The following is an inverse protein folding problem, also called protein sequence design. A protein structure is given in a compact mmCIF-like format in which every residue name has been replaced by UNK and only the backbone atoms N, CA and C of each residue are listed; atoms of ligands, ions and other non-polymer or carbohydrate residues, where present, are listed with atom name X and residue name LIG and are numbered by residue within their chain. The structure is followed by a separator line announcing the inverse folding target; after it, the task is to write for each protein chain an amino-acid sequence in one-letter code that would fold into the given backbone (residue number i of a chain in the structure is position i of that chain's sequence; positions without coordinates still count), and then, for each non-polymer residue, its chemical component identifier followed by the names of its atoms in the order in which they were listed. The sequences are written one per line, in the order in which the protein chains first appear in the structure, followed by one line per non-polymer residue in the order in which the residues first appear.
data_IF_743808326411
#
_entry.id   IF_743808326411
#
_cell.length_a   1.000
_cell.length_b   1.000
_cell.length_c   1.000
_cell.angle_alpha   90.00
_cell.angle_beta   90.00
_cell.angle_gamma   90.00
#
_symmetry.space_group_name_H-M   'P 1'
#
loop_
_entity.id
_entity.type
_entity.pdbx_description
1 polymer ?
#
# COMPACT_ATOMS: atom_id res chain seq x y z
N UNK A 1 -62.38 50.78 -45.36
CA UNK A 1 -62.15 51.20 -44.24
C UNK A 1 -60.95 50.39 -43.60
N UNK A 2 -59.63 50.88 -43.14
CA UNK A 2 -58.75 50.55 -42.19
C UNK A 2 -57.98 49.22 -43.19
N UNK A 3 -57.01 49.90 -43.24
CA UNK A 3 -55.56 49.13 -43.44
C UNK A 3 -54.76 48.95 -42.04
N UNK A 4 -53.98 47.86 -41.84
CA UNK A 4 -53.39 47.26 -40.33
C UNK A 4 -52.05 46.77 -40.96
N UNK A 5 -51.26 47.02 -40.42
CA UNK A 5 -50.15 46.46 -40.33
C UNK A 5 -49.25 45.49 -39.51
N UNK A 6 -49.11 44.48 -40.50
CA UNK A 6 -48.00 43.77 -39.56
C UNK A 6 -46.52 44.43 -38.70
N UNK A 7 -46.39 43.63 -37.46
CA UNK A 7 -45.15 44.26 -36.23
C UNK A 7 -45.11 44.36 -35.35
N UNK A 8 -43.63 43.31 -34.79
CA UNK A 8 -43.33 43.69 -33.77
C UNK A 8 -43.53 43.05 -32.09
N UNK A 9 -42.42 42.36 -32.01
CA UNK A 9 -42.12 41.60 -30.52
C UNK A 9 -41.80 41.90 -29.29
N UNK A 10 -42.01 41.24 -28.05
CA UNK A 10 -42.18 42.46 -26.55
C UNK A 10 -41.50 41.66 -25.61
N UNK A 11 -40.09 41.85 -26.08
CA UNK A 11 -39.10 41.31 -24.83
C UNK A 11 -39.72 41.65 -23.31
N UNK A 12 -40.05 41.54 -22.29
CA UNK A 12 -40.27 41.40 -20.67
C UNK A 12 -38.57 41.99 -19.99
N UNK A 13 -38.55 43.52 -20.31
CA UNK A 13 -37.66 44.25 -20.22
C UNK A 13 -37.68 43.68 -18.60
N UNK A 14 -36.02 43.12 -18.34
CA UNK A 14 -35.58 42.84 -17.18
C UNK A 14 -35.31 44.90 -16.60
N UNK A 15 -36.02 45.26 -15.89
CA UNK A 15 -35.53 46.67 -14.99
C UNK A 15 -34.74 46.50 -14.01
N UNK A 16 -33.21 47.27 -13.98
CA UNK A 16 -32.23 47.07 -13.00
C UNK A 16 -32.65 47.26 -11.30
N UNK A 17 -33.81 48.11 -11.34
CA UNK A 17 -34.45 47.69 -9.83
C UNK A 17 -34.33 46.54 -9.50
N UNK A 18 -35.43 45.69 -10.63
CA UNK A 18 -35.54 44.40 -9.95
C UNK A 18 -34.44 43.34 -10.41
N UNK A 19 -33.62 43.19 -10.70
CA UNK A 19 -32.35 42.61 -10.78
C UNK A 19 -31.77 43.17 -9.82
N UNK A 20 -31.83 44.22 -9.19
CA UNK A 20 -30.72 44.58 -7.84
C UNK A 20 -31.44 44.09 -7.06
N UNK A 21 -32.96 43.93 -6.98
CA UNK A 21 -33.84 43.88 -5.58
C UNK A 21 -33.69 42.00 -5.46
N UNK A 22 -33.29 41.46 -6.44
CA UNK A 22 -33.95 40.12 -6.63
C UNK A 22 -32.06 40.23 -5.46
N UNK A 23 -31.01 40.47 -6.36
CA UNK A 23 -29.53 39.87 -6.28
C UNK A 23 -29.33 40.38 -4.22
N UNK A 24 -29.92 41.60 -4.11
CA UNK A 24 -30.12 42.01 -2.74
C UNK A 24 -30.75 40.68 -1.39
N UNK A 25 -32.05 40.22 -2.02
CA UNK A 25 -32.78 38.91 -1.71
C UNK A 25 -31.56 37.86 -2.03
N UNK A 26 -31.55 37.42 -2.60
CA UNK A 26 -30.65 36.10 -3.10
C UNK A 26 -29.04 36.43 -2.06
N UNK A 27 -28.07 37.52 -1.65
CA UNK A 27 -27.57 37.87 -0.52
C UNK A 27 -27.63 37.96 0.34
N UNK A 28 -29.12 38.14 0.70
CA UNK A 28 -29.65 38.18 2.17
C UNK A 28 -30.09 36.53 2.54
N UNK A 29 -30.18 35.69 1.40
CA UNK A 29 -30.70 34.31 1.88
C UNK A 29 -29.47 33.44 1.95
N UNK A 30 -27.80 34.15 1.17
CA UNK A 30 -26.71 33.18 1.65
C UNK A 30 -26.45 33.76 2.55
N UNK A 31 -26.19 34.77 3.31
CA UNK A 31 -25.49 35.34 4.56
C UNK A 31 -26.68 34.93 5.80
N UNK A 32 -27.93 34.85 5.61
CA UNK A 32 -28.56 33.60 6.78
C UNK A 32 -28.88 32.73 6.74
N UNK A 33 -28.26 31.71 5.61
CA UNK A 33 -28.03 30.73 5.47
C UNK A 33 -26.27 29.95 6.16
N UNK A 34 -25.72 30.86 6.00
CA UNK A 34 -23.87 31.35 6.12
C UNK A 34 -24.29 31.71 8.19
N UNK A 35 -25.42 32.13 7.97
CA UNK A 35 -24.87 32.73 9.98
C UNK A 35 -25.71 31.52 10.56
N UNK A 36 -26.79 30.74 9.91
CA UNK A 36 -27.60 29.68 10.39
C UNK A 36 -26.33 28.56 10.61
N UNK A 37 -26.04 28.75 9.44
CA UNK A 37 -25.03 27.49 9.23
C UNK A 37 -23.64 27.67 10.44
N UNK A 38 -23.35 28.48 10.29
CA UNK A 38 -22.09 29.27 11.54
C UNK A 38 -22.69 29.43 12.87
N UNK A 39 -23.76 29.28 13.13
CA UNK A 39 -24.29 29.32 14.98
C UNK A 39 -24.75 27.43 15.00
N UNK A 40 -24.70 26.56 13.81
CA UNK A 40 -25.20 25.30 14.25
C UNK A 40 -23.40 24.62 14.35
N UNK A 41 -22.70 25.28 13.71
CA UNK A 41 -21.17 25.08 13.98
C UNK A 41 -20.44 25.67 15.31
N UNK A 42 -20.98 26.43 15.65
CA UNK A 42 -21.00 27.50 16.87
C UNK A 42 -21.27 26.27 18.04
N UNK A 43 -22.25 26.09 18.13
CA UNK A 43 -23.20 24.90 19.09
C UNK A 43 -22.99 23.99 19.24
N UNK A 44 -22.09 23.29 18.32
CA UNK A 44 -21.53 21.84 18.41
C UNK A 44 -19.58 22.43 18.40
N UNK A 45 -19.21 21.78 19.00
CA UNK A 45 -17.78 21.66 19.66
C UNK A 45 -17.07 21.34 18.25
N UNK A 46 -17.29 21.15 17.07
CA UNK A 46 -16.93 20.49 15.89
C UNK A 46 -16.03 21.38 15.60
N UNK A 47 -15.88 22.90 15.25
CA UNK A 47 -15.19 24.07 14.89
C UNK A 47 -14.31 24.39 15.69
N UNK A 48 -13.96 23.36 17.18
CA UNK A 48 -12.95 23.73 17.69
C UNK A 48 -12.02 22.41 17.50
N UNK A 49 -12.74 20.93 17.46
CA UNK A 49 -11.99 19.91 16.50
C UNK A 49 -11.44 19.61 15.40
N UNK A 50 -12.16 20.46 14.09
CA UNK A 50 -11.77 20.66 12.82
C UNK A 50 -10.86 22.03 12.74
N UNK A 51 -10.97 23.04 13.98
CA UNK A 51 -9.86 24.29 13.42
C UNK A 51 -8.28 24.04 14.20
N UNK A 52 -8.70 22.88 15.24
CA UNK A 52 -7.29 22.38 16.10
C UNK A 52 -6.51 21.35 15.03
N UNK A 53 -7.75 20.54 14.44
CA UNK A 53 -7.16 19.42 13.67
C UNK A 53 -6.16 19.94 11.88
N UNK A 54 -6.80 21.11 11.52
CA UNK A 54 -6.20 22.09 10.34
C UNK A 54 -4.65 22.23 11.00
N UNK A 55 -4.84 23.16 12.62
CA UNK A 55 -4.28 23.98 12.90
C UNK A 55 -2.55 22.38 12.79
N UNK A 56 -3.15 21.37 13.84
CA UNK A 56 -2.19 20.47 13.72
C UNK A 56 -1.54 19.76 12.65
N UNK A 57 -1.88 20.31 11.38
CA UNK A 57 -1.78 19.89 10.27
C UNK A 57 -0.57 20.87 9.17
N UNK A 58 -1.16 21.99 9.64
CA UNK A 58 -0.19 23.37 9.51
C UNK A 58 0.87 23.45 10.55
N UNK A 59 1.10 23.33 11.54
CA UNK A 59 1.95 23.40 11.99
C UNK A 59 3.22 22.31 12.10
N UNK A 60 2.38 21.04 12.07
CA UNK A 60 3.30 19.99 11.49
C UNK A 60 3.74 20.08 10.13
N UNK A 61 3.15 20.73 9.04
CA UNK A 61 3.89 21.36 7.67
C UNK A 61 5.01 22.25 8.02
N UNK A 62 4.95 23.23 8.65
CA UNK A 62 5.63 24.20 9.20
C UNK A 62 6.59 23.59 9.90
N UNK A 63 6.62 22.76 10.78
CA UNK A 63 8.11 21.97 11.48
C UNK A 63 8.79 21.09 10.33
N UNK A 64 8.08 20.36 9.16
CA UNK A 64 8.48 19.66 8.07
C UNK A 64 9.36 20.53 7.66
N UNK A 65 8.60 21.64 7.16
CA UNK A 65 9.22 22.66 5.44
C UNK A 65 10.67 23.17 7.09
N UNK A 66 10.34 23.92 7.71
CA UNK A 66 11.35 24.33 8.96
C UNK A 66 12.23 23.71 8.70
N UNK A 67 12.33 22.15 9.17
CA UNK A 67 13.45 21.27 9.37
C UNK A 67 13.86 20.32 7.62
N UNK A 68 13.31 20.92 6.51
CA UNK A 68 13.63 20.26 5.30
C UNK A 68 14.67 21.91 5.28
N UNK A 69 14.63 22.88 5.26
CA UNK A 69 15.10 24.40 5.38
C UNK A 69 16.52 24.13 6.08
N UNK A 70 16.44 23.75 7.28
CA UNK A 70 17.73 23.50 7.85
C UNK A 70 18.70 22.59 7.66
N UNK A 71 17.86 21.39 7.62
CA UNK A 71 18.78 20.34 6.72
C UNK A 71 19.50 20.79 5.47
N UNK A 72 18.85 20.82 4.02
CA UNK A 72 19.21 21.71 3.35
C UNK A 72 20.29 22.95 3.64
N UNK A 73 20.35 23.54 4.83
CA UNK A 73 21.65 24.48 4.98
C UNK A 73 22.43 23.55 5.82
N UNK A 74 22.45 22.89 6.32
CA UNK A 74 23.71 21.78 6.95
C UNK A 74 23.86 21.12 6.02
N UNK A 75 23.49 20.69 4.51
CA UNK A 75 23.89 19.91 3.42
C UNK A 75 25.20 21.12 2.84
N UNK A 76 24.56 22.19 2.64
CA UNK A 76 25.19 23.07 1.42
C UNK A 76 26.47 23.59 2.34
N UNK A 77 26.64 23.48 4.08
CA UNK A 77 27.26 23.59 4.71
C UNK A 77 28.75 22.70 4.71
N UNK A 78 28.32 21.25 4.79
CA UNK A 78 28.83 20.28 4.78
C UNK A 78 29.41 20.03 3.53
N UNK A 79 29.29 20.79 2.54
CA UNK A 79 29.78 20.20 1.16
C UNK A 79 30.71 21.30 0.88
N UNK A 80 30.51 22.80 1.48
CA UNK A 80 31.14 24.19 1.49
C UNK A 80 32.34 23.64 2.81
N UNK A 81 32.19 23.09 3.44
CA UNK A 81 33.46 22.50 4.45
C UNK A 81 33.83 21.38 3.48
N UNK A 82 33.55 19.85 2.99
CA UNK A 82 34.25 18.97 2.07
C UNK A 82 35.03 20.06 1.29
N UNK A 83 34.38 21.41 0.09
CA UNK A 83 35.10 21.78 -0.43
C UNK A 83 36.19 22.79 0.14
N UNK A 84 35.95 23.20 0.90
CA UNK A 84 37.02 24.03 1.87
C UNK A 84 38.28 23.16 2.26
N UNK A 85 38.03 21.88 2.94
CA UNK A 85 38.87 20.88 3.35
C UNK A 85 39.81 20.17 1.92
N UNK A 86 39.00 19.66 1.19
CA UNK A 86 39.26 19.18 -0.55
C UNK A 86 40.84 20.13 -0.83
N UNK A 87 40.38 21.64 -0.47
CA UNK A 87 41.05 22.60 -1.11
C UNK A 87 42.34 22.88 -0.30
N UNK A 88 42.29 22.75 1.06
CA UNK A 88 43.42 23.03 2.44
C UNK A 88 43.99 22.04 1.86
N UNK A 89 44.11 20.37 2.03
CA UNK A 89 44.31 19.06 1.90
C UNK A 89 44.65 18.98 0.42
N UNK A 90 44.48 19.33 -0.18
CA UNK A 90 45.64 19.58 -1.67
C UNK A 90 46.55 20.29 -2.10
N UNK A 91 46.66 21.94 -1.21
CA UNK A 91 47.69 22.67 -0.47
C UNK A 91 48.55 22.19 0.73
N UNK A 92 48.06 21.67 1.01
CA UNK A 92 49.03 20.47 2.83
C UNK A 92 49.50 19.14 2.26
N UNK A 93 48.74 18.84 0.80
CA UNK A 93 49.36 17.76 0.23
C UNK A 93 50.68 17.77 -1.02
N UNK A 94 50.66 18.85 -0.84
CA UNK A 94 52.03 19.65 -1.57
C UNK A 94 53.00 20.11 -0.67
N UNK A 95 52.34 20.46 0.49
CA UNK A 95 53.70 21.51 1.25
C UNK A 95 54.23 20.13 1.97
N UNK A 96 53.21 18.74 2.43
CA UNK A 96 53.40 17.76 2.95
C UNK A 96 54.62 16.90 1.97
N UNK A 97 54.13 16.79 0.84
CA UNK A 97 55.05 16.42 -0.08
C UNK A 97 56.64 16.88 0.09
N UNK A 98 56.62 18.13 -0.32
CA UNK A 98 57.90 19.59 0.12
C UNK A 98 58.41 19.09 1.35
N UNK A 99 57.87 18.24 2.61
CA UNK A 99 58.38 18.18 3.87
C UNK A 99 58.31 16.89 4.16
N UNK A 100 57.99 16.06 3.53
CA UNK A 100 58.10 14.06 3.22
C UNK A 100 59.56 14.11 2.75
N UNK A 101 60.28 14.90 1.43
CA UNK A 101 61.41 14.41 1.15
C UNK A 101 62.52 15.19 1.99
N UNK A 102 62.22 15.70 3.09
CA UNK A 102 63.53 16.46 4.31
C UNK A 102 63.09 15.71 5.49
N UNK A 103 62.30 14.55 6.25
CA UNK A 103 62.21 14.13 7.35
C UNK A 103 61.43 12.85 6.95
N UNK A 104 62.29 11.63 7.99
CA UNK A 104 62.18 10.60 8.21
C UNK A 104 61.09 10.46 9.24
N UNK A 105 59.87 10.13 9.10
CA UNK A 105 59.24 9.73 10.29
C UNK A 105 58.47 8.54 10.01
N UNK A 106 58.70 7.23 10.73
CA UNK A 106 58.20 5.37 10.50
C UNK A 106 57.03 5.56 10.52
N UNK A 107 55.98 5.12 9.45
CA UNK A 107 55.04 4.65 9.49
C UNK A 107 54.69 3.43 10.30
N UNK A 108 55.07 2.56 10.89
CA UNK A 108 54.66 1.65 11.82
C UNK A 108 54.47 2.39 13.05
N UNK A 109 55.00 3.65 13.44
CA UNK A 109 54.51 4.33 15.11
C UNK A 109 53.53 4.76 14.85
N UNK A 110 52.74 5.30 13.67
CA UNK A 110 51.31 5.92 13.69
C UNK A 110 50.22 4.70 13.56
N UNK A 111 50.40 3.70 12.49
CA UNK A 111 49.57 2.64 12.90
C UNK A 111 49.47 2.17 14.64
N UNK A 112 50.50 1.79 14.93
CA UNK A 112 50.41 1.36 16.19
C UNK A 112 49.68 2.01 17.46
N UNK A 113 49.55 3.98 17.54
CA UNK A 113 49.00 4.33 18.13
C UNK A 113 47.20 4.50 17.69
N UNK A 114 47.36 4.37 16.04
CA UNK A 114 45.19 4.11 16.02
C UNK A 114 45.24 2.87 16.41
N UNK A 115 45.65 1.66 16.53
CA UNK A 115 45.55 0.65 17.03
C UNK A 115 45.41 0.64 18.57
N UNK A 116 45.72 0.93 19.11
CA UNK A 116 45.80 0.94 20.51
C UNK A 116 44.40 2.02 21.14
N UNK A 117 44.56 3.22 20.48
CA UNK A 117 43.04 3.77 20.27
C UNK A 117 42.14 3.82 20.28
N UNK A 118 41.93 2.48 19.28
CA UNK A 118 40.40 1.80 18.59
C UNK A 118 40.24 1.01 19.47
N UNK A 119 41.00 0.12 19.90
CA UNK A 119 41.03 -0.98 21.46
C UNK A 119 39.83 -0.25 22.88
N UNK A 120 40.45 0.65 23.29
CA UNK A 120 40.18 1.68 24.41
C UNK A 120 38.99 2.13 24.33
N UNK A 121 38.64 2.40 23.18
CA UNK A 121 37.38 3.06 22.71
C UNK A 121 36.22 2.27 22.94
N UNK A 122 36.26 0.85 22.20
CA UNK A 122 35.65 0.06 21.70
C UNK A 122 35.53 -0.66 23.07
N UNK A 123 36.45 -1.27 24.04
CA UNK A 123 36.37 -1.88 25.28
C UNK A 123 35.70 -0.91 26.79
N UNK A 124 35.87 0.40 26.45
CA UNK A 124 34.99 1.49 27.37
C UNK A 124 33.59 1.89 26.72
N UNK A 125 33.15 2.12 25.44
CA UNK A 125 31.95 2.35 24.78
C UNK A 125 30.81 1.22 25.12
N UNK A 126 31.24 0.05 24.81
CA UNK A 126 30.29 -1.08 25.40
C UNK A 126 29.47 -1.10 26.66
N UNK A 127 30.47 -0.98 27.71
CA UNK A 127 29.90 -0.99 29.21
C UNK A 127 29.02 0.32 29.40
N UNK A 128 28.95 1.60 29.02
CA UNK A 128 28.04 2.39 29.21
C UNK A 128 26.81 2.23 28.82
N UNK A 129 26.64 1.98 27.66
CA UNK A 129 25.04 1.41 27.15
C UNK A 129 24.51 0.50 27.82
N UNK A 130 24.82 -0.50 28.32
CA UNK A 130 24.63 -1.81 28.60
C UNK A 130 24.16 -1.34 30.17
N UNK A 131 25.22 -0.70 30.95
CA UNK A 131 24.43 -0.09 32.06
C UNK A 131 22.90 0.91 31.93
N UNK A 132 23.14 1.96 31.02
CA UNK A 132 22.15 2.96 30.65
C UNK A 132 20.64 2.08 30.62
N UNK A 133 20.84 1.21 29.40
CA UNK A 133 19.25 0.35 29.24
C UNK A 133 19.34 -0.51 30.32
N UNK A 134 20.00 -1.40 31.07
CA UNK A 134 19.66 -2.10 32.28
C UNK A 134 18.90 -1.23 33.80
N UNK A 135 19.52 0.55 33.64
CA UNK A 135 18.91 1.03 34.22
C UNK A 135 17.71 2.26 34.15
N UNK A 136 17.44 1.93 32.55
CA UNK A 136 16.16 2.52 32.55
C UNK A 136 14.80 1.30 32.58
N UNK A 137 14.92 -0.24 32.18
CA UNK A 137 14.23 -0.87 32.62
C UNK A 137 13.73 -1.03 33.85
N UNK A 138 14.55 -0.62 34.62
CA UNK A 138 14.62 -0.87 36.43
C UNK A 138 13.67 0.11 36.49
N UNK A 139 13.56 1.64 35.87
CA UNK A 139 12.74 2.67 36.22
C UNK A 139 11.43 2.33 36.01
N UNK A 140 10.82 1.83 34.31
CA UNK A 140 9.83 1.70 34.47
C UNK A 140 9.19 0.16 35.34
N UNK A 141 9.74 -0.92 35.24
CA UNK A 141 9.41 -1.57 36.39
C UNK A 141 9.08 -0.85 38.00
N UNK A 142 10.11 0.21 38.38
CA UNK A 142 9.59 0.58 39.63
C UNK A 142 8.27 1.84 39.17
N UNK A 143 7.99 2.33 37.88
CA UNK A 143 7.01 2.87 38.19
C UNK A 143 5.77 1.66 37.73
N UNK A 144 5.61 1.02 37.49
CA UNK A 144 4.59 0.01 37.59
C UNK A 144 4.53 -0.78 38.86
N UNK A 145 5.13 -0.76 39.67
CA UNK A 145 5.09 -1.12 41.37
C UNK A 145 4.36 0.25 42.84
N UNK A 146 5.30 1.41 41.96
CA UNK A 146 4.26 2.60 42.45
C UNK A 146 3.12 3.25 41.94
N UNK A 147 2.22 2.46 40.50
CA UNK A 147 1.53 3.03 40.22
C UNK A 147 -0.09 2.11 40.72
N UNK A 148 0.21 1.79 42.13
CA UNK A 148 -1.03 0.89 42.71
C UNK A 148 -0.94 1.81 44.04
N UNK A 149 -0.71 2.84 44.43
CA UNK A 149 -0.39 3.49 45.73
C UNK A 149 -0.86 4.44 45.53
N UNK A 150 -2.41 5.03 44.97
CA UNK A 150 -3.24 5.79 46.58
C UNK A 150 -5.03 5.64 45.32
N UNK A 151 -5.77 5.49 46.29
CA UNK A 151 -7.19 6.03 46.30
C UNK A 151 -7.73 5.08 45.78
N UNK A 152 -8.89 4.61 46.80
CA UNK A 152 -9.56 4.91 47.57
C UNK A 152 -10.08 3.85 48.47
N UNK A 153 -10.84 3.85 49.87
CA UNK A 153 -11.44 2.88 50.46
C UNK A 153 -12.88 2.46 50.01
N UNK A 154 -13.62 1.47 49.61
CA UNK A 154 -14.82 0.39 50.09
C UNK A 154 -15.23 -0.35 49.47
N UNK A 155 -15.89 -1.50 50.10
CA UNK A 155 -16.86 -2.45 49.28
C UNK A 155 -16.13 -3.71 49.59
N UNK A 156 -16.05 -4.31 50.57
CA UNK A 156 -16.16 -6.05 50.99
C UNK A 156 -17.35 -6.64 49.43
N UNK A 157 -15.98 -7.63 49.07
CA UNK A 157 -17.07 -9.40 48.47
C UNK A 157 -15.76 -10.12 48.60
N UNK A 158 -16.07 -11.11 48.89
CA UNK A 158 -14.77 -12.23 48.85
C UNK A 158 -14.93 -13.13 47.28
N UNK A 159 -13.75 -14.01 47.22
CA UNK A 159 -14.04 -14.40 45.27
C UNK A 159 -14.89 -15.54 45.41
N UNK A 160 -14.53 -15.14 43.73
CA UNK A 160 -15.70 -15.58 42.97
C UNK A 160 -14.98 -17.18 42.31
N UNK A 161 -14.06 -18.29 43.14
CA UNK A 161 -13.74 -19.37 42.63
C UNK A 161 -13.87 -20.67 42.92
N UNK A 162 -15.66 -20.65 42.38
CA UNK A 162 -16.51 -21.44 43.13
C UNK A 162 -17.33 -22.11 41.58
N UNK A 163 -17.13 -20.82 40.54
CA UNK A 163 -17.73 -21.30 38.96
C UNK A 163 -17.59 -22.00 38.37
N UNK A 164 -15.97 -21.93 38.29
CA UNK A 164 -14.96 -22.14 36.91
C UNK A 164 -14.67 -23.25 36.99
N UNK A 165 -14.57 -24.58 38.28
CA UNK A 165 -14.69 -25.57 38.42
C UNK A 165 -16.10 -26.83 37.80
N UNK A 166 -17.25 -26.15 38.21
CA UNK A 166 -18.13 -26.91 38.02
C UNK A 166 -18.58 -27.18 36.29
N UNK A 167 -18.48 -26.38 35.53
CA UNK A 167 -18.20 -26.30 34.42
C UNK A 167 -17.45 -26.98 33.39
N UNK A 168 -16.47 -27.40 34.02
CA UNK A 168 -15.20 -28.18 33.22
C UNK A 168 -15.80 -29.47 33.66
N UNK A 169 -16.70 -29.97 34.66
CA UNK A 169 -16.85 -31.00 34.77
C UNK A 169 -18.13 -31.87 33.99
N UNK A 170 -18.66 -30.78 33.82
CA UNK A 170 -20.44 -31.54 32.95
C UNK A 170 -20.06 -32.31 31.63
N UNK A 171 -19.18 -31.43 31.30
CA UNK A 171 -18.74 -31.63 29.55
C UNK A 171 -17.87 -33.22 29.33
N UNK A 172 -17.02 -33.10 30.80
CA UNK A 172 -16.88 -35.03 30.63
C UNK A 172 -17.50 -36.27 31.12
N UNK A 173 -19.16 -36.07 31.19
CA UNK A 173 -19.92 -37.02 31.69
C UNK A 173 -20.54 -37.16 30.01
N UNK A 174 -21.13 -36.26 29.78
CA UNK A 174 -21.95 -36.11 28.40
C UNK A 174 -21.32 -37.06 27.36
N UNK A 175 -19.79 -36.91 27.22
CA UNK A 175 -18.70 -37.68 26.02
C UNK A 175 -18.82 -39.03 26.90
N UNK A 176 -19.11 -39.59 27.54
CA UNK A 176 -18.70 -41.10 28.27
C UNK A 176 -19.79 -41.83 27.87
N UNK A 177 -21.35 -41.12 28.36
CA UNK A 177 -22.82 -41.98 28.30
C UNK A 177 -22.85 -42.38 26.35
N UNK A 178 -22.61 -41.34 25.34
CA UNK A 178 -22.80 -41.21 24.13
C UNK A 178 -21.90 -42.62 23.59
N UNK A 179 -21.36 -42.82 23.98
CA UNK A 179 -20.43 -44.11 22.99
C UNK A 179 -20.41 -45.68 23.89
N UNK A 180 -21.29 -45.41 25.13
CA UNK A 180 -22.17 -46.28 25.88
C UNK A 180 -23.43 -46.86 24.93
N UNK A 181 -24.18 -46.10 24.41
CA UNK A 181 -25.39 -46.89 23.41
C UNK A 181 -24.73 -47.30 22.25
N UNK A 182 -23.13 -46.75 21.58
CA UNK A 182 -23.63 -48.06 20.05
C UNK A 182 -22.74 -48.98 19.83
N UNK A 183 -22.39 -49.46 21.37
CA UNK A 183 -21.61 -50.72 21.21
C UNK A 183 -22.90 -51.86 21.93
N UNK A 184 -23.76 -51.62 21.91
CA UNK A 184 -25.49 -52.56 22.73
C UNK A 184 -26.22 -53.00 21.45
N UNK A 185 -25.89 -52.77 20.09
CA UNK A 185 -26.92 -53.06 19.09
C UNK A 185 -26.39 -53.64 17.94
N UNK A 186 -25.28 -54.70 18.26
CA UNK A 186 -24.64 -55.77 17.04
C UNK A 186 -24.84 -57.17 18.01
N UNK A 187 -25.70 -58.05 17.74
CA UNK A 187 -25.75 -59.08 18.57
C UNK A 187 -27.36 -59.80 18.23
N UNK A 188 -27.18 -60.84 18.20
CA UNK A 188 -28.39 -62.00 17.14
C UNK A 188 -29.41 -61.71 16.79
N UNK A 189 -30.13 -62.55 15.65
CA UNK A 189 -30.03 -63.51 15.30
C UNK A 189 -31.30 -64.39 15.42
N UNK A 190 -32.13 -64.96 14.41
CA UNK A 190 -31.97 -64.79 12.37
C UNK A 190 -32.86 -65.73 12.14
N UNK A 191 -33.19 -65.27 10.31
CA UNK A 191 -33.89 -65.93 9.79
C UNK A 191 -35.65 -66.49 9.96
N UNK A 192 -36.63 -65.72 9.41
CA UNK A 192 -37.12 -66.81 7.97
C UNK A 192 -37.75 -66.25 6.57
N UNK A 193 -38.21 -66.40 5.48
CA UNK A 193 -38.48 -66.21 4.44
C UNK A 193 -39.95 -65.27 4.74
N UNK A 194 -40.65 -64.66 3.35
CA UNK A 194 -40.66 -65.30 2.17
C UNK A 194 -41.20 -64.15 1.03
N UNK A 195 -40.45 -64.13 -0.20
CA UNK A 195 -41.49 -63.35 -1.20
C UNK A 195 -41.44 -62.10 -1.65
N UNK A 196 -41.42 -62.04 -3.47
CA UNK A 196 -41.74 -60.41 -4.43
C UNK A 196 -42.59 -60.92 -5.29
N UNK A 197 -42.83 -59.74 -5.76
CA UNK A 197 -42.50 -59.40 -7.27
C UNK A 197 -42.14 -57.83 -7.42
N UNK A 198 -41.29 -57.96 -8.60
CA UNK A 198 -40.70 -57.06 -9.35
C UNK A 198 -41.49 -56.02 -9.45
N UNK A 199 -41.18 -54.90 -9.95
CA UNK A 199 -40.86 -54.03 -11.59
C UNK A 199 -40.21 -53.19 -11.92
N UNK A 200 -39.98 -53.66 -13.38
CA UNK A 200 -37.96 -52.77 -13.72
C UNK A 200 -38.64 -51.75 -14.60
N UNK A 201 -37.76 -50.43 -15.03
CA UNK A 201 -37.24 -49.66 -16.18
C UNK A 201 -36.28 -48.95 -15.44
N UNK A 202 -35.21 -49.12 -15.56
CA UNK A 202 -34.16 -48.63 -17.07
C UNK A 202 -33.94 -47.23 -17.60
N UNK A 203 -32.64 -46.78 -17.72
CA UNK A 203 -32.29 -45.69 -18.31
C UNK A 203 -32.35 -45.57 -19.85
N UNK A 204 -31.96 -44.83 -20.56
CA UNK A 204 -30.42 -44.30 -20.86
C UNK A 204 -30.17 -42.46 -20.77
N UNK A 205 -29.53 -42.27 -20.37
CA UNK A 205 -27.71 -41.66 -20.94
C UNK A 205 -28.12 -40.61 -22.10
N UNK A 206 -27.85 -39.47 -21.76
CA UNK A 206 -26.75 -38.72 -22.65
C UNK A 206 -27.08 -37.30 -21.78
N UNK A 207 -25.92 -36.35 -22.00
CA UNK A 207 -25.23 -35.57 -21.91
C UNK A 207 -23.88 -35.03 -21.01
N UNK A 208 -22.75 -34.57 -21.50
CA UNK A 208 -21.85 -34.04 -21.10
C UNK A 208 -22.32 -32.17 -20.85
N UNK A 209 -22.42 -32.17 -19.54
CA UNK A 209 -22.28 -30.74 -18.82
C UNK A 209 -20.84 -30.92 -19.05
N UNK A 210 -20.24 -29.58 -19.48
CA UNK A 210 -19.10 -28.64 -19.10
C UNK A 210 -19.55 -27.54 -17.83
N UNK A 211 -18.52 -27.74 -17.39
CA UNK A 211 -18.49 -27.16 -15.98
C UNK A 211 -18.70 -25.72 -16.28
N UNK A 212 -19.46 -25.05 -16.22
CA UNK A 212 -19.67 -23.65 -16.79
C UNK A 212 -19.61 -23.03 -15.49
N UNK A 213 -18.77 -21.61 -15.86
CA UNK A 213 -18.20 -21.28 -14.22
C UNK A 213 -19.12 -19.89 -13.70
N UNK A 214 -18.84 -20.08 -12.49
CA UNK A 214 -20.69 -19.85 -11.71
C UNK A 214 -20.73 -18.31 -12.19
N UNK A 215 -21.85 -18.02 -12.91
CA UNK A 215 -22.24 -16.89 -13.47
C UNK A 215 -22.56 -15.64 -12.34
N UNK A 216 -22.12 -14.69 -11.83
CA UNK A 216 -22.73 -13.64 -11.17
C UNK A 216 -24.62 -13.61 -11.19
N UNK A 217 -25.12 -13.71 -9.87
CA UNK A 217 -26.29 -12.99 -9.93
C UNK A 217 -26.19 -11.36 -10.42
N UNK A 218 -27.37 -11.29 -11.04
CA UNK A 218 -28.00 -9.99 -11.60
C UNK A 218 -27.70 -8.17 -10.68
N UNK A 219 -27.47 -8.68 -9.49
CA UNK A 219 -27.32 -8.13 -8.05
C UNK A 219 -25.77 -7.85 -8.20
N UNK A 220 -24.72 -8.41 -7.98
CA UNK A 220 -23.47 -8.72 -8.13
C UNK A 220 -23.04 -7.92 -9.14
N UNK A 221 -23.50 -8.62 -10.52
CA UNK A 221 -23.14 -7.42 -11.66
C UNK A 221 -23.39 -6.21 -11.51
N UNK A 222 -24.12 -5.49 -10.83
CA UNK A 222 -23.95 -3.87 -11.09
C UNK A 222 -23.86 -3.18 -9.72
N UNK A 223 -23.01 -3.70 -8.53
CA UNK A 223 -22.35 -3.59 -7.99
C UNK A 223 -20.86 -3.51 -8.05
N UNK A 224 -20.62 -4.87 -8.95
CA UNK A 224 -19.47 -5.18 -9.72
C UNK A 224 -18.64 -3.82 -10.59
N UNK A 225 -19.54 -3.56 -11.77
CA UNK A 225 -19.86 -2.16 -12.70
C UNK A 225 -19.92 -0.76 -12.11
N UNK A 226 -20.15 -0.65 -10.89
CA UNK A 226 -20.68 0.40 -10.15
C UNK A 226 -19.34 0.79 -9.52
N UNK A 227 -18.26 0.07 -9.05
CA UNK A 227 -17.10 -0.22 -8.54
C UNK A 227 -15.96 0.37 -9.59
N UNK A 228 -16.06 -0.49 -10.26
CA UNK A 228 -15.63 -0.15 -11.63
C UNK A 228 -15.79 1.10 -12.37
N UNK A 229 -16.94 1.28 -12.48
CA UNK A 229 -17.02 3.18 -12.67
C UNK A 229 -16.72 3.90 -12.02
N UNK A 230 -16.66 3.82 -10.49
CA UNK A 230 -15.95 4.90 -9.41
C UNK A 230 -14.74 4.78 -9.43
N UNK A 231 -13.97 3.61 -9.75
CA UNK A 231 -12.30 3.50 -9.55
C UNK A 231 -12.31 4.35 -10.90
N UNK A 232 -12.66 4.17 -12.37
CA UNK A 232 -12.33 4.79 -13.14
C UNK A 232 -12.42 6.28 -13.12
N UNK A 233 -13.71 6.77 -12.30
CA UNK A 233 -14.32 8.17 -12.68
C UNK A 233 -12.89 8.99 -11.50
N UNK A 234 -12.26 8.21 -10.91
CA UNK A 234 -11.36 8.59 -9.63
C UNK A 234 -9.89 8.74 -9.63
N UNK A 235 -9.37 7.65 -10.74
CA UNK A 235 -8.23 7.65 -11.42
C UNK A 235 -8.38 8.90 -12.30
N UNK A 236 -8.93 8.68 -13.15
CA UNK A 236 -8.65 9.70 -14.59
C UNK A 236 -8.97 11.79 -13.72
N UNK A 237 -9.92 11.55 -12.63
CA UNK A 237 -10.22 12.52 -11.89
C UNK A 237 -8.74 13.40 -11.07
N UNK A 238 -8.00 12.61 -10.53
CA UNK A 238 -6.79 12.38 -10.01
C UNK A 238 -5.67 13.04 -10.84
N UNK A 239 -5.35 12.16 -12.51
CA UNK A 239 -5.17 12.06 -13.54
C UNK A 239 -4.55 13.22 -14.07
N UNK A 240 -6.32 13.96 -14.21
CA UNK A 240 -6.48 15.21 -14.81
C UNK A 240 -5.93 16.26 -14.19
N UNK A 241 -6.16 16.45 -12.63
CA UNK A 241 -5.33 17.27 -11.75
C UNK A 241 -3.62 16.94 -11.49
N UNK A 242 -3.31 16.00 -12.19
CA UNK A 242 -1.91 16.06 -12.16
C UNK A 242 -1.21 16.42 -13.31
N UNK A 243 -1.74 16.00 -14.43
CA UNK A 243 -1.10 16.46 -15.61
C UNK A 243 -1.62 18.14 -15.36
N UNK A 244 -2.39 19.18 -14.61
CA UNK A 244 -2.75 20.27 -14.74
C UNK A 244 -1.99 20.72 -13.66
N UNK A 245 -1.44 20.18 -12.58
CA UNK A 245 -0.50 20.50 -11.54
C UNK A 245 1.32 20.69 -11.94
N UNK A 246 1.39 19.75 -12.86
CA UNK A 246 3.13 19.47 -13.33
C UNK A 246 3.37 20.08 -14.75
N UNK A 247 2.01 19.96 -15.62
CA UNK A 247 2.28 20.59 -16.93
C UNK A 247 3.59 19.88 -17.49
N UNK A 248 3.92 20.53 -18.52
CA UNK A 248 5.41 20.24 -19.27
C UNK A 248 6.37 19.49 -18.47
N UNK A 249 6.23 19.78 -16.80
CA UNK A 249 7.15 19.11 -16.14
C UNK A 249 7.56 17.41 -15.72
N UNK A 250 8.30 16.71 -16.91
CA UNK A 250 7.42 15.53 -17.08
C UNK A 250 8.21 14.69 -16.15
N UNK A 251 9.56 14.76 -15.08
CA UNK A 251 10.19 14.27 -15.04
C UNK A 251 9.64 14.26 -13.16
N UNK A 252 9.10 15.65 -13.16
CA UNK A 252 8.88 16.25 -11.38
C UNK A 252 7.51 15.05 -11.73
N UNK A 253 6.40 15.54 -12.74
CA UNK A 253 5.46 14.56 -12.80
C UNK A 253 5.43 13.32 -12.16
N UNK A 254 6.57 12.03 -13.41
CA UNK A 254 7.27 10.89 -13.24
C UNK A 254 6.80 10.17 -11.88
N UNK A 255 8.19 11.22 -11.65
CA UNK A 255 8.44 10.94 -9.84
C UNK A 255 7.30 11.34 -8.79
N UNK A 256 6.42 12.29 -9.29
CA UNK A 256 5.87 12.17 -8.26
C UNK A 256 4.21 10.81 -8.17
N UNK A 257 4.25 10.49 -9.63
CA UNK A 257 3.09 8.89 -9.69
C UNK A 257 4.12 7.89 -9.15
N UNK A 258 5.54 8.10 -9.20
CA UNK A 258 6.39 6.56 -8.76
C UNK A 258 6.39 6.45 -7.33
N UNK A 259 6.10 7.80 -6.85
CA UNK A 259 6.02 7.92 -5.48
C UNK A 259 4.51 7.74 -4.79
N UNK A 260 3.85 7.61 -5.91
CA UNK A 260 2.35 6.86 -4.98
C UNK A 260 1.82 5.47 -5.66
N UNK A 261 2.53 5.15 -6.22
CA UNK A 261 2.46 3.89 -7.64
C UNK A 261 2.62 2.86 -6.87
N UNK A 262 4.07 3.11 -5.54
CA UNK A 262 4.07 1.97 -4.65
C UNK A 262 3.69 1.33 -3.72
N UNK A 263 2.83 2.56 -3.69
CA UNK A 263 1.32 2.67 -2.20
C UNK A 263 0.56 1.35 -1.87
N UNK A 264 -0.25 1.15 -3.25
CA UNK A 264 -1.05 -0.25 -3.22
C UNK A 264 0.02 -1.56 -2.98
N UNK A 265 0.88 -1.60 -3.34
CA UNK A 265 1.50 -2.75 -3.15
C UNK A 265 1.63 -3.18 -1.89
N UNK A 266 2.32 -2.19 -0.99
CA UNK A 266 2.86 -1.73 -0.01
C UNK A 266 1.64 -1.89 1.43
N UNK A 267 0.11 -1.71 1.12
CA UNK A 267 -0.62 -1.80 1.39
C UNK A 267 -1.40 -3.02 1.72
N UNK A 268 -1.15 -3.51 0.36
CA UNK A 268 -2.05 -5.00 -0.12
C UNK A 268 -1.04 -6.02 0.89
N UNK A 269 0.07 -5.86 0.80
CA UNK A 269 1.00 -6.88 1.67
C UNK A 269 0.49 -6.79 3.34
N UNK A 270 0.46 -5.17 3.59
CA UNK A 270 0.08 -4.94 5.15
C UNK A 270 -0.84 -5.53 5.49
N UNK A 271 -1.96 -5.38 4.71
CA UNK A 271 -3.48 -6.72 4.85
C UNK A 271 -3.12 -8.15 4.81
N UNK A 272 -2.38 -8.12 3.86
CA UNK A 272 -2.45 -9.84 3.98
C UNK A 272 -1.43 -10.27 5.14
N UNK A 273 -0.07 -9.88 5.21
CA UNK A 273 -0.08 -10.05 6.70
C UNK A 273 -0.36 -9.99 7.81
N UNK A 274 -1.99 -9.17 8.01
CA UNK A 274 -2.49 -8.71 8.84
C UNK A 274 -3.82 -9.79 8.84
N UNK A 275 -3.91 -10.44 8.16
CA UNK A 275 -5.11 -11.78 7.56
C UNK A 275 -4.52 -12.70 7.86
N UNK A 276 -3.16 -13.01 7.63
CA UNK A 276 -2.25 -14.33 7.84
C UNK A 276 -2.02 -14.30 9.57
N UNK A 277 -2.03 -13.11 10.27
CA UNK A 277 -1.71 -13.04 12.17
C UNK A 277 -2.94 -13.65 12.36
N UNK A 278 -3.96 -13.05 11.86
CA UNK A 278 -5.72 -13.94 12.45
C UNK A 278 -5.97 -15.06 12.05
N UNK A 279 -5.04 -15.48 10.64
CA UNK A 279 -5.57 -16.72 10.53
C UNK A 279 -6.58 -17.00 9.18
N UNK A 280 -6.87 -15.72 8.87
CA UNK A 280 -7.61 -15.74 8.18
C UNK A 280 -7.48 -16.17 6.45
N UNK A 281 -6.32 -15.69 6.12
CA UNK A 281 -5.69 -15.79 5.00
C UNK A 281 -4.40 -16.32 4.84
N UNK A 282 -3.53 -17.49 4.07
CA UNK A 282 -2.24 -17.48 3.91
C UNK A 282 -1.60 -18.22 2.51
N UNK A 283 -1.78 -16.69 1.65
CA UNK A 283 -1.18 -16.66 0.53
C UNK A 283 -0.04 -16.31 0.29
N UNK A 284 1.43 -16.94 0.36
CA UNK A 284 2.52 -16.44 0.67
C UNK A 284 2.98 -16.15 -0.92
N UNK A 285 2.61 -16.52 -1.91
CA UNK A 285 2.66 -16.46 -3.59
C UNK A 285 2.14 -14.60 -3.53
N UNK A 286 0.84 -14.26 -2.96
CA UNK A 286 0.62 -12.27 -3.01
C UNK A 286 1.53 -11.55 -2.64
N UNK A 287 1.97 -12.47 -1.21
CA UNK A 287 2.93 -11.54 -0.18
C UNK A 287 3.86 -11.42 -1.39
N UNK A 288 4.86 -12.31 -1.64
CA UNK A 288 6.04 -12.45 -2.65
C UNK A 288 5.94 -11.64 -3.72
N UNK A 289 4.34 -11.52 -5.00
CA UNK A 289 4.66 -10.86 -5.65
C UNK A 289 4.45 -9.40 -5.84
N UNK A 290 3.56 -9.40 -4.94
CA UNK A 290 3.28 -7.53 -4.81
C UNK A 290 4.40 -6.62 -4.00
N UNK A 291 5.27 -7.51 -3.39
CA UNK A 291 6.64 -6.89 -2.29
C UNK A 291 7.67 -7.44 -4.02
N UNK A 292 7.59 -8.04 -4.84
CA UNK A 292 8.26 -7.49 -6.03
C UNK A 292 8.26 -6.35 -6.87
N UNK A 293 6.70 -6.16 -7.45
CA UNK A 293 6.08 -4.88 -7.87
C UNK A 293 6.31 -3.72 -7.04
N UNK A 294 6.34 -3.73 -5.36
CA UNK A 294 6.83 -2.62 -4.54
C UNK A 294 8.55 -2.18 -4.99
N UNK A 295 9.19 -3.61 -5.14
CA UNK A 295 10.32 -3.36 -5.04
C UNK A 295 10.75 -2.53 -6.90
N UNK A 296 10.02 -3.31 -8.14
CA UNK A 296 10.30 -2.24 -9.21
C UNK A 296 10.04 -0.88 -9.31
N UNK A 297 8.83 -0.76 -8.71
CA UNK A 297 8.50 0.57 -8.40
C UNK A 297 9.76 1.79 -7.80
N UNK A 298 10.07 1.03 -6.66
CA UNK A 298 11.23 1.46 -6.07
C UNK A 298 12.13 2.19 -6.80
N UNK A 299 12.62 1.20 -7.45
CA UNK A 299 13.51 1.84 -8.71
C UNK A 299 13.16 2.67 -9.48
N UNK A 300 12.21 2.45 -10.24
CA UNK A 300 11.55 3.20 -11.04
C UNK A 300 11.82 4.92 -10.75
N UNK A 301 11.16 5.00 -9.39
CA UNK A 301 11.38 6.32 -8.36
C UNK A 301 12.91 6.60 -8.33
N UNK A 302 13.97 5.74 -7.93
CA UNK A 302 15.12 6.18 -7.98
C UNK A 302 15.91 6.95 -9.11
N UNK A 303 15.53 6.27 -10.58
CA UNK A 303 15.55 6.55 -12.25
C UNK A 303 14.92 7.74 -12.01
N UNK A 304 13.83 8.36 -11.76
CA UNK A 304 13.38 9.46 -11.62
C UNK A 304 14.07 10.59 -10.98
N UNK A 305 14.63 10.01 -9.54
CA UNK A 305 15.67 10.92 -8.55
C UNK A 305 16.67 11.35 -9.55
N UNK A 306 17.37 10.25 -10.01
CA UNK A 306 18.65 10.67 -11.03
C UNK A 306 18.31 11.75 -11.95
N UNK A 307 16.63 11.67 -12.55
CA UNK A 307 16.89 12.31 -14.15
C UNK A 307 16.33 13.56 -13.50
N UNK A 308 16.42 14.43 -12.06
CA UNK A 308 16.17 14.98 -10.89
C UNK A 308 14.68 15.75 -11.11
N UNK A 309 13.50 14.34 -11.26
CA UNK A 309 12.26 14.80 -10.86
C UNK A 309 11.90 15.45 -9.42
N UNK A 310 13.16 15.02 -8.09
CA UNK A 310 12.75 15.35 -7.10
C UNK A 310 13.36 16.78 -6.57
N UNK A 311 13.66 17.59 -7.73
CA UNK A 311 14.56 18.85 -7.45
C UNK A 311 13.65 20.22 -6.92
N UNK A 312 12.51 20.01 -7.05
CA UNK A 312 11.77 21.22 -6.49
C UNK A 312 11.11 20.18 -4.76
N UNK A 313 11.44 20.85 -3.85
CA UNK A 313 10.87 20.69 -2.44
C UNK A 313 9.27 20.49 -2.41
N UNK A 314 8.37 21.13 -3.12
CA UNK A 314 7.58 21.19 -3.20
C UNK A 314 6.51 20.07 -3.61
N UNK A 315 6.98 19.63 -5.05
CA UNK A 315 6.58 18.88 -5.17
C UNK A 315 7.03 17.14 -4.78
N UNK A 316 8.28 17.15 -4.11
CA UNK A 316 8.71 16.02 -3.00
C UNK A 316 7.68 15.81 -2.09
N UNK A 317 7.26 17.06 -1.09
CA UNK A 317 6.44 17.36 -0.27
C UNK A 317 4.91 16.71 -0.96
N UNK A 318 4.40 17.53 -1.82
CA UNK A 318 2.83 16.65 -2.12
C UNK A 318 3.00 15.74 -2.45
N UNK A 319 4.31 15.14 -3.51
CA UNK A 319 3.83 13.32 -3.69
C UNK A 319 3.58 12.64 -1.85
N UNK A 320 4.61 13.03 -1.66
CA UNK A 320 4.86 12.02 0.19
C UNK A 320 3.80 12.67 0.80
N UNK A 321 2.76 13.75 0.27
CA UNK A 321 1.64 13.99 1.28
C UNK A 321 0.55 12.98 0.84
N UNK A 322 0.36 12.80 -0.67
CA UNK A 322 -0.82 12.38 -1.25
C UNK A 322 -0.60 10.52 -0.77
N UNK A 323 0.86 10.05 -1.23
CA UNK A 323 1.25 8.78 -1.17
C UNK A 323 1.15 8.34 0.58
N UNK A 324 0.77 9.48 1.41
CA UNK A 324 0.37 9.07 3.11
C UNK A 324 -1.18 8.59 3.19
N UNK A 325 -2.11 9.84 2.74
CA UNK A 325 -3.38 9.51 2.85
C UNK A 325 -3.89 8.38 1.71
N UNK A 326 -3.41 8.02 0.41
CA UNK A 326 -3.57 7.26 -0.04
C UNK A 326 -3.38 5.72 -0.02
N UNK A 327 -2.27 5.51 1.34
CA UNK A 327 -2.17 4.43 1.81
C UNK A 327 -2.80 4.00 2.87
N UNK A 328 -3.61 4.71 3.39
CA UNK A 328 -5.03 4.45 4.19
C UNK A 328 -5.98 4.48 3.57
N UNK A 329 -6.19 5.12 2.27
CA UNK A 329 -7.47 4.84 1.35
C UNK A 329 -7.47 3.33 0.79
N UNK A 330 -6.24 2.94 0.34
CA UNK A 330 -6.16 1.92 -0.23
C UNK A 330 -5.94 0.68 0.35
N UNK A 331 -5.85 0.56 2.12
CA UNK A 331 -5.41 -0.17 3.32
C UNK A 331 -7.24 -0.52 3.07
N UNK A 332 -7.80 0.52 3.44
CA UNK A 332 -9.48 0.56 3.54
C UNK A 332 -10.15 -0.31 2.48
N UNK A 333 -10.04 0.17 1.37
CA UNK A 333 -10.58 -0.27 0.04
C UNK A 333 -10.13 -1.80 0.37
N UNK A 334 -8.71 -2.30 0.44
CA UNK A 334 -8.52 -3.61 0.07
C UNK A 334 -9.17 -4.53 1.17
N UNK A 335 -9.23 -4.16 2.49
CA UNK A 335 -10.15 -4.72 3.70
C UNK A 335 -11.00 -4.57 3.15
N UNK A 336 -12.04 -4.02 2.63
CA UNK A 336 -13.60 -3.66 2.02
C UNK A 336 -13.41 -4.72 1.12
N UNK A 337 -13.22 -4.76 -0.16
CA UNK A 337 -12.94 -5.43 -1.07
C UNK A 337 -11.55 -5.62 -2.22
N UNK A 338 -11.30 -6.87 -2.16
CA UNK A 338 -9.67 -6.82 -2.57
C UNK A 338 -10.06 -6.66 -3.81
N UNK A 339 -10.97 -7.25 -4.46
CA UNK A 339 -11.05 -7.05 -5.97
C UNK A 339 -11.50 -5.50 -6.90
N UNK A 340 -12.17 -4.89 -5.45
CA UNK A 340 -12.53 -3.33 -6.00
C UNK A 340 -11.05 -2.63 -5.90
N UNK A 341 -9.88 -2.88 -4.71
CA UNK A 341 -8.91 -2.51 -4.94
C UNK A 341 -7.49 -2.89 -6.05
N UNK A 342 -7.93 -3.88 -6.32
CA UNK A 342 -6.94 -4.49 -7.73
C UNK A 342 -7.64 -4.01 -9.14
N UNK A 343 -8.89 -3.97 -9.19
CA UNK A 343 -9.21 -2.80 -10.41
C UNK A 343 -9.14 -1.50 -10.42
N UNK A 344 -8.90 -0.98 -8.72
CA UNK A 344 -8.07 0.70 -8.75
C UNK A 344 -6.97 0.53 -9.27
N UNK A 345 -6.18 -0.28 -8.86
CA UNK A 345 -4.67 0.00 -9.42
C UNK A 345 -4.44 -0.26 -10.96
N UNK A 346 -5.55 -1.63 -11.27
CA UNK A 346 -5.46 -1.53 -12.61
C UNK A 346 -5.45 -0.28 -13.84
N UNK A 347 -6.28 0.13 -13.29
CA UNK A 347 -6.78 1.80 -13.69
C UNK A 347 -5.53 2.39 -13.50
N UNK A 348 -4.85 2.74 -12.57
CA UNK A 348 -3.56 2.91 -12.60
C UNK A 348 -2.32 2.89 -13.73
N UNK A 349 -2.08 1.33 -13.11
CA UNK A 349 -0.86 1.18 -14.14
C UNK A 349 -1.10 1.23 -15.18
N UNK A 350 -2.21 0.99 -16.24
CA UNK A 350 -2.71 1.31 -17.42
C UNK A 350 -2.35 2.70 -17.88
N UNK A 351 -2.84 3.28 -17.08
CA UNK A 351 -2.46 5.09 -16.80
C UNK A 351 -1.16 5.36 -17.11
N UNK A 352 -0.15 4.40 -16.23
CA UNK A 352 1.53 4.90 -15.71
C UNK A 352 1.68 4.23 -17.65
N UNK A 353 1.66 3.42 -17.15
CA UNK A 353 1.85 2.64 -19.24
C UNK A 353 1.21 3.75 -20.27
N UNK A 354 0.16 4.21 -20.36
CA UNK A 354 0.18 5.62 -21.10
C UNK A 354 0.49 6.76 -21.17
N UNK A 355 1.36 6.89 -20.00
CA UNK A 355 1.39 8.23 -19.85
C UNK A 355 3.24 8.13 -20.24
N UNK A 356 3.74 6.83 -20.09
CA UNK A 356 5.08 6.38 -20.73
C UNK A 356 5.17 6.33 -22.17
N UNK A 357 3.90 5.85 -22.79
CA UNK A 357 3.95 5.30 -24.18
C UNK A 357 4.18 6.96 -25.37
N UNK A 358 3.25 7.69 -24.51
CA UNK A 358 3.05 8.90 -24.59
C UNK A 358 4.25 9.72 -24.46
N UNK A 359 5.16 9.84 -23.64
CA UNK A 359 6.42 10.29 -23.45
C UNK A 359 7.03 9.89 -24.37
N UNK A 360 7.28 8.39 -24.97
CA UNK A 360 8.50 7.83 -25.44
C UNK A 360 8.22 8.15 -27.00
N UNK A 361 6.75 8.67 -27.38
CA UNK A 361 6.68 8.79 -28.90
C UNK A 361 7.23 10.77 -28.73
N UNK A 362 7.04 11.34 -28.23
CA UNK A 362 7.06 12.56 -28.09
C UNK A 362 8.52 13.05 -28.33
N UNK A 363 9.05 12.07 -27.24
CA UNK A 363 10.69 12.55 -26.87
C UNK A 363 11.77 11.40 -27.72
N UNK A 364 11.31 10.67 -28.62
CA UNK A 364 11.98 9.51 -29.28
C UNK A 364 13.80 9.87 -29.47
N UNK A 365 13.75 10.98 -29.88
CA UNK A 365 15.06 11.21 -30.73
C UNK A 365 16.47 12.23 -29.20
N UNK A 366 15.51 12.73 -28.67
CA UNK A 366 16.39 13.39 -27.67
C UNK A 366 16.77 12.27 -26.28
N UNK A 367 15.75 11.28 -25.78
CA UNK A 367 16.33 9.85 -25.06
C UNK A 367 17.17 9.12 -25.85
N UNK A 368 17.43 9.00 -27.13
CA UNK A 368 18.43 8.11 -27.79
C UNK A 368 19.64 8.79 -27.43
N UNK A 369 19.47 10.20 -27.09
CA UNK A 369 21.16 11.10 -27.14
C UNK A 369 21.68 11.10 -25.49
N UNK A 370 20.73 10.74 -24.72
CA UNK A 370 21.29 10.54 -23.21
C UNK A 370 21.70 9.04 -22.58
N UNK A 371 22.83 8.88 -22.36
CA UNK A 371 23.20 7.90 -21.45
C UNK A 371 22.31 7.41 -20.39
N UNK A 372 21.96 6.06 -19.92
CA UNK A 372 21.28 5.67 -19.23
C UNK A 372 21.53 6.25 -18.01
N UNK A 373 20.96 6.47 -16.53
CA UNK A 373 21.12 6.50 -15.37
C UNK A 373 21.71 5.16 -14.89
N UNK A 374 22.24 5.70 -14.01
CA UNK A 374 23.27 4.44 -12.81
C UNK A 374 21.95 3.55 -12.62
N UNK A 375 21.38 4.49 -12.00
CA UNK A 375 19.72 3.67 -11.18
C UNK A 375 19.21 2.27 -12.03
N UNK A 376 19.24 3.14 -13.22
CA UNK A 376 18.63 1.91 -14.42
C UNK A 376 19.58 0.77 -14.45
N UNK A 377 20.80 1.23 -14.80
CA UNK A 377 21.93 0.28 -15.04
C UNK A 377 21.74 -1.05 -13.65
N UNK A 378 22.01 -0.12 -12.40
CA UNK A 378 21.82 -1.12 -11.50
C UNK A 378 20.95 -1.83 -11.00
N UNK A 379 19.76 -1.64 -11.15
CA UNK A 379 18.32 -2.41 -11.60
C UNK A 379 18.49 -3.41 -12.72
N UNK A 380 18.54 -2.66 -13.47
CA UNK A 380 17.71 -4.00 -14.82
C UNK A 380 19.04 -5.09 -15.86
N UNK A 381 20.32 -4.69 -15.30
CA UNK A 381 21.81 -4.87 -15.94
C UNK A 381 22.12 -6.12 -14.22
N UNK A 382 21.28 -6.41 -13.14
CA UNK A 382 22.07 -6.97 -12.01
C UNK A 382 21.92 -8.22 -12.36
N UNK A 383 23.13 -8.90 -11.65
CA UNK A 383 23.64 -10.77 -11.21
C UNK A 383 22.34 -11.15 -10.96
N UNK A 384 21.26 -10.59 -9.61
CA UNK A 384 20.39 -11.15 -9.45
C UNK A 384 18.74 -10.78 -9.60
N UNK A 385 18.63 -11.12 -10.75
CA UNK A 385 17.08 -10.08 -11.06
C UNK A 385 15.82 -11.53 -10.61
N UNK A 386 16.04 -11.84 -9.58
CA UNK A 386 15.28 -12.51 -9.32
C UNK A 386 13.95 -11.80 -8.91
N UNK A 387 13.94 -10.97 -7.95
CA UNK A 387 12.69 -10.12 -8.08
C UNK A 387 11.97 -9.21 -8.94
N UNK A 388 13.08 -9.22 -10.13
CA UNK A 388 12.58 -8.59 -11.49
C UNK A 388 11.73 -10.00 -12.52
N UNK A 389 12.10 -11.04 -12.21
CA UNK A 389 11.14 -12.26 -12.92
C UNK A 389 9.75 -12.17 -11.78
N UNK A 390 10.23 -12.30 -10.60
CA UNK A 390 9.26 -12.82 -9.67
C UNK A 390 7.74 -11.98 -9.93
N UNK A 391 7.88 -10.62 -10.14
CA UNK A 391 6.97 -9.90 -10.53
C UNK A 391 5.31 -9.78 -11.31
N UNK A 392 6.70 -10.65 -12.29
CA UNK A 392 6.28 -11.21 -14.02
C UNK A 392 5.35 -12.12 -14.29
N UNK A 393 3.77 -12.08 -13.21
CA UNK A 393 3.27 -13.14 -13.17
C UNK A 393 2.31 -13.95 -14.10
N UNK A 394 2.97 -13.05 -15.29
CA UNK A 394 1.98 -13.72 -16.55
C UNK A 394 3.21 -14.07 -17.47
N UNK A 395 4.41 -14.43 -16.88
CA UNK A 395 5.83 -15.17 -18.00
C UNK A 395 6.33 -16.33 -17.12
N UNK A 396 7.21 -16.80 -18.09
CA UNK A 396 8.37 -18.23 -16.72
C UNK A 396 9.55 -17.12 -16.57
N UNK A 397 10.03 -17.53 -15.84
CA UNK A 397 11.31 -16.68 -15.39
C UNK A 397 12.50 -16.34 -16.50
N UNK A 398 12.90 -15.77 -16.40
CA UNK A 398 14.34 -15.87 -17.42
C UNK A 398 13.57 -15.28 -19.07
N UNK A 399 12.57 -15.21 -19.40
CA UNK A 399 12.14 -14.98 -20.47
C UNK A 399 11.73 -13.58 -21.35
N UNK A 400 12.36 -12.65 -20.13
CA UNK A 400 12.24 -10.75 -20.25
C UNK A 400 13.80 -10.64 -19.55
N UNK A 401 14.29 -10.28 -20.10
CA UNK A 401 16.08 -9.54 -20.13
C UNK A 401 16.22 -8.52 -20.46
N UNK A 402 15.72 -7.44 -19.71
CA UNK A 402 16.17 -5.93 -20.18
C UNK A 402 17.75 -5.47 -21.01
N UNK A 403 17.63 -4.85 -22.10
CA UNK A 403 18.97 -4.13 -22.77
C UNK A 403 19.02 -2.92 -22.68
N UNK A 404 19.83 -1.93 -22.19
CA UNK A 404 19.87 -0.18 -22.21
C UNK A 404 21.13 -0.28 -23.10
N UNK A 405 20.94 0.22 -23.77
CA UNK A 405 22.09 1.11 -24.52
C UNK A 405 21.75 2.49 -24.33
N UNK A 406 20.82 3.37 -24.17
CA UNK A 406 20.90 4.86 -23.55
C UNK A 406 19.12 4.71 -23.08
N UNK A 407 18.85 6.23 -22.87
CA UNK A 407 17.70 6.59 -21.65
C UNK A 407 16.44 6.26 -22.25
N UNK A 408 16.52 6.18 -23.97
CA UNK A 408 15.08 5.39 -24.25
C UNK A 408 14.37 4.08 -24.47
N UNK A 409 15.71 3.38 -23.84
CA UNK A 409 15.47 2.36 -23.22
C UNK A 409 15.14 1.90 -22.11
N UNK A 410 15.82 2.76 -21.44
CA UNK A 410 15.35 2.61 -19.88
C UNK A 410 13.68 3.18 -19.98
N UNK A 411 13.42 4.19 -20.59
CA UNK A 411 11.74 4.04 -20.56
C UNK A 411 11.21 3.58 -21.38
N UNK A 412 11.60 2.33 -22.00
CA UNK A 412 10.57 1.80 -22.58
C UNK A 412 10.33 0.46 -21.67
N UNK A 413 11.85 0.05 -21.17
CA UNK A 413 11.67 -1.14 -19.96
C UNK A 413 10.48 -0.14 -18.57
N UNK A 414 10.93 0.43 -18.59
CA UNK A 414 9.62 1.17 -17.71
C UNK A 414 8.24 1.11 -18.12
N UNK A 415 7.88 1.24 -19.19
CA UNK A 415 6.97 1.15 -19.66
C UNK A 415 6.29 0.03 -19.55
N UNK A 416 7.24 -1.21 -20.13
CA UNK A 416 6.97 -2.79 -20.41
C UNK A 416 6.64 -3.34 -18.72
N UNK A 417 7.26 -2.59 -17.89
CA UNK A 417 7.23 -3.16 -16.70
C UNK A 417 5.47 -2.72 -16.12
N UNK A 418 4.90 -1.47 -16.12
CA UNK A 418 3.83 -1.23 -15.96
C UNK A 418 3.07 -1.88 -16.47
N UNK A 419 3.06 -2.61 -18.01
CA UNK A 419 2.50 -3.50 -18.71
C UNK A 419 2.30 -5.13 -18.09
N UNK A 420 3.20 -4.93 -17.34
CA UNK A 420 2.97 -6.69 -16.45
C UNK A 420 2.52 -6.04 -15.16
N UNK A 421 2.60 -5.17 -14.36
CA UNK A 421 1.50 -4.85 -13.22
C UNK A 421 -0.23 -4.79 -13.79
N UNK A 422 -0.22 -4.24 -14.74
CA UNK A 422 -1.35 -4.34 -15.00
C UNK A 422 -2.04 -5.70 -15.33
N UNK A 423 -1.01 -6.77 -15.68
CA UNK A 423 -1.60 -8.33 -16.20
C UNK A 423 -1.56 -8.57 -14.60
N UNK A 424 -1.12 -8.05 -14.34
CA UNK A 424 -0.87 -8.86 -12.70
C UNK A 424 -1.92 -8.63 -11.94
N UNK A 425 -2.59 -7.46 -11.91
CA UNK A 425 -3.85 -6.72 -11.39
C UNK A 425 -4.88 -7.16 -11.84
N UNK A 426 -5.23 -7.52 -12.93
CA UNK A 426 -6.21 -8.02 -13.90
C UNK A 426 -6.42 -9.41 -12.84
N UNK A 427 -5.11 -9.99 -13.12
CA UNK A 427 -5.37 -11.48 -12.44
C UNK A 427 -5.64 -11.90 -11.08
N UNK A 428 -5.23 -10.67 -10.47
CA UNK A 428 -5.69 -10.79 -8.92
C UNK A 428 -7.29 -10.29 -8.67
N UNK A 429 -7.93 -9.98 -9.59
CA UNK A 429 -9.46 -9.17 -9.76
C UNK A 429 -10.34 -10.94 -9.41
N UNK A 430 -9.52 -11.91 -10.01
CA UNK A 430 -10.75 -13.19 -9.54
C UNK A 430 -9.47 -13.95 -8.61
N UNK A 431 -10.03 -14.61 -7.92
CA UNK A 431 -9.88 -15.33 -6.73
C UNK A 431 -8.98 -16.85 -7.32
N UNK A 432 -7.56 -16.88 -6.54
CA UNK A 432 -6.64 -17.92 -6.89
C UNK A 432 -6.18 -17.79 -7.59
N UNK A 433 -6.47 -17.10 -8.45
CA UNK A 433 -5.20 -16.98 -9.67
C UNK A 433 -3.78 -16.38 -9.74
N UNK A 434 -3.27 -16.00 -9.03
CA UNK A 434 -1.74 -15.09 -8.53
C UNK A 434 -1.08 -16.01 -7.74
N UNK A 435 -0.15 -16.77 -8.79
CA UNK A 435 0.53 -17.49 -8.58
C UNK A 435 2.26 -16.74 -8.61
N UNK A 436 3.38 -16.94 -7.64
CA UNK A 436 4.82 -16.29 -8.02
C UNK A 436 5.35 -17.47 -9.23
N UNK A 437 6.28 -16.88 -10.05
CA UNK A 437 6.66 -17.33 -11.01
C UNK A 437 7.53 -18.26 -10.93
N UNK A 438 8.21 -18.23 -9.70
CA UNK A 438 9.58 -19.27 -8.73
C UNK A 438 8.79 -20.39 -8.08
N UNK A 439 7.37 -20.25 -8.17
CA UNK A 439 6.96 -21.60 -7.25
C UNK A 439 6.55 -22.98 -7.60
N UNK A 440 7.25 -23.47 -7.51
CA UNK A 440 7.35 -25.21 -7.70
C UNK A 440 5.90 -25.64 -7.73
N UNK A 441 5.65 -26.44 -9.00
CA UNK A 441 4.16 -27.18 -8.78
C UNK A 441 4.54 -28.20 -8.07
N UNK A 442 4.24 -27.88 -6.71
CA UNK A 442 3.67 -29.16 -5.79
C UNK A 442 2.55 -30.14 -6.60
N UNK A 443 2.78 -30.67 -7.73
CA UNK A 443 1.67 -31.53 -8.51
C UNK A 443 2.99 -32.88 -8.30
N UNK A 444 2.81 -33.40 -7.26
CA UNK A 444 3.05 -34.92 -7.56
C UNK A 444 2.25 -35.51 -8.81
N UNK A 445 2.68 -36.33 -9.92
CA UNK A 445 2.05 -37.06 -10.77
C UNK A 445 1.21 -38.04 -10.39
N UNK A 446 0.15 -37.82 -9.35
CA UNK A 446 -0.54 -38.89 -9.35
C UNK A 446 -1.81 -37.62 -8.39
N UNK A 447 -2.79 -38.45 -8.31
CA UNK A 447 -4.21 -38.17 -7.83
C UNK A 447 -5.10 -36.95 -8.58
N UNK A 448 -5.95 -37.15 -9.14
CA UNK A 448 -6.54 -35.81 -9.81
C UNK A 448 -7.14 -34.74 -8.73
N UNK A 449 -7.11 -33.36 -9.58
CA UNK A 449 -7.59 -32.22 -8.85
C UNK A 449 -7.43 -31.54 -7.92
N UNK A 450 -6.23 -30.83 -7.63
CA UNK A 450 -5.81 -29.79 -6.42
C UNK A 450 -6.68 -29.22 -5.85
N UNK A 451 -7.33 -29.94 -5.12
CA UNK A 451 -8.69 -29.30 -4.20
C UNK A 451 -7.82 -28.23 -2.90
N UNK A 452 -7.70 -26.95 -3.40
CA UNK A 452 -7.16 -26.32 -2.70
C UNK A 452 -8.39 -26.08 -1.30
N UNK A 453 -8.17 -25.96 -0.15
CA UNK A 453 -8.79 -25.87 1.18
C UNK A 453 -10.07 -24.98 0.87
N UNK A 454 -11.54 -25.16 1.39
CA UNK A 454 -12.45 -24.28 1.03
C UNK A 454 -12.53 -23.70 2.13
N UNK A 455 -11.54 -22.71 3.31
CA UNK A 455 -12.09 -22.54 4.29
C UNK A 455 -11.59 -20.62 3.87
N UNK A 456 -11.09 -20.41 2.23
CA UNK A 456 -10.70 -19.14 1.92
C UNK A 456 -12.12 -18.40 1.98
N UNK A 457 -11.99 -17.02 2.90
CA UNK A 457 -12.71 -15.96 2.86
C UNK A 457 -12.95 -14.56 2.29
N UNK A 458 -13.49 -13.83 1.80
CA UNK A 458 -13.32 -12.51 0.95
C UNK A 458 -13.17 -11.38 1.90
N UNK A 459 -11.73 -11.20 2.66
CA UNK A 459 -11.86 -9.79 3.13
C UNK A 459 -12.95 -10.11 4.99
N UNK A 460 -12.82 -9.17 5.22
CA UNK A 460 -13.04 -9.60 7.10
C UNK A 460 -14.95 -9.77 6.66
N UNK A 461 -15.27 -9.61 5.86
CA UNK A 461 -17.33 -9.29 5.57
C UNK A 461 -17.33 -10.95 5.37
N UNK A 462 -16.50 -11.38 4.67
CA UNK A 462 -17.25 -12.68 4.02
C UNK A 462 -16.22 -13.47 5.36
N UNK A 463 -15.49 -13.53 5.68
CA UNK A 463 -14.98 -14.19 7.00
C UNK A 463 -15.80 -14.29 8.13
N UNK A 464 -16.46 -13.08 8.56
CA UNK A 464 -17.47 -12.70 9.51
C UNK A 464 -18.72 -13.85 9.19
N UNK A 465 -18.95 -13.63 7.81
CA UNK A 465 -19.97 -14.54 7.56
C UNK A 465 -20.44 -15.81 7.21
N UNK A 466 -18.27 -16.12 6.98
CA UNK A 466 -18.30 -17.84 7.54
C UNK A 466 -18.06 -18.42 8.70
N UNK A 467 -17.69 -17.44 9.24
CA UNK A 467 -17.72 -17.92 11.23
C UNK A 467 -19.35 -17.82 11.53
N UNK A 468 -19.60 -16.86 11.24
CA UNK A 468 -21.62 -16.95 11.75
C UNK A 468 -22.64 -17.87 11.39
N UNK A 469 -22.24 -18.44 9.98
CA UNK A 469 -22.68 -19.91 9.74
C UNK A 469 -22.06 -21.27 9.88
N UNK A 470 -20.90 -21.42 11.23
CA UNK A 470 -20.85 -22.81 11.69
C UNK A 470 -21.19 -23.06 12.67
#
# INVERSE_FOLDING_TARGET
MVVRRLGGAGRALLTLPNIRRRASNSWAAVCDTFFSTKQVFENHRIVFTVGTSIASVLTAWAGYSLRQVHQSRIERRLESIESSLKGNHKVEHEEIKKIVTSSNISAPACVATAMTTMVVGYTLGWRGGAWYARRAFRREQQKMMMGHMKSQNRWHWRPFNRLQNSLRNSRRRLRVEAIRTQREKQGAEVVVEESAPARAAAAPLDGVGADDPMVPSSDESWVVRLEQSFNIFATDSVIMVLKGVYGDRYYARFFALETIARVPYFAFISVLHLYSTFGWWRRADYIKVHFAQSWNEFHHLLIMEELGGNSLWIDCFLARFMAFFYYFVTVAMYMLSPRMAYHFSECVERHAYSTYDEYLKLHEEELKRIPAPEAALNYYLNEDLYLFDEFQASRSPGSRRPKIDNLYDVFVNIRDDEAEHCKTMKACQTHGNLRSPHSTPNCLEDDTECVIPENDCEGIVDCVKKSLTK
#
